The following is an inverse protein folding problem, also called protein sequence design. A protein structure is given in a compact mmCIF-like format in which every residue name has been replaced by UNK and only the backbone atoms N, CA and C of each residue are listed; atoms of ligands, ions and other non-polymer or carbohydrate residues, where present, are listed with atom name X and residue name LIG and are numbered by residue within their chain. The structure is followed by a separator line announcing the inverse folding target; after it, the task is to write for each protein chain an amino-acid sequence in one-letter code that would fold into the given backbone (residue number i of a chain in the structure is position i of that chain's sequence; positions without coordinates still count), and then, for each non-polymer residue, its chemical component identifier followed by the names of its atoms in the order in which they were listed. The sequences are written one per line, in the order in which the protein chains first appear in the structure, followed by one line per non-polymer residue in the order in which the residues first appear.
data_IF_197249257318
#
_entry.id   IF_197249257318
#
_cell.length_a   1.000
_cell.length_b   1.000
_cell.length_c   1.000
_cell.angle_alpha   90.00
_cell.angle_beta   90.00
_cell.angle_gamma   90.00
#
_symmetry.space_group_name_H-M   'P 1'
#
loop_
_entity.id
_entity.type
_entity.pdbx_description
1 polymer ?
#
# COMPACT_ATOMS: atom_id res chain seq x y z
N UNK A 1 -9.86 -32.53 -4.59
CA UNK A 1 -9.03 -31.63 -4.03
C UNK A 1 -9.23 -30.40 -3.71
N UNK A 2 -9.45 -29.72 -2.44
CA UNK A 2 -9.53 -28.82 -1.95
C UNK A 2 -9.22 -27.77 -2.45
N UNK A 3 -9.74 -26.57 -2.70
CA UNK A 3 -9.42 -25.23 -3.24
C UNK A 3 -8.70 -24.16 -2.08
N UNK A 4 -7.57 -23.75 -2.51
CA UNK A 4 -6.81 -22.62 -1.39
C UNK A 4 -6.94 -21.64 -1.86
N UNK A 5 -7.22 -20.36 -1.10
CA UNK A 5 -7.32 -19.18 -1.05
C UNK A 5 -5.62 -18.56 -0.98
N UNK A 6 -5.51 -18.09 -2.29
CA UNK A 6 -4.60 -17.11 -2.49
C UNK A 6 -4.27 -15.52 -2.33
N UNK A 7 -4.06 -14.98 -1.45
CA UNK A 7 -3.72 -13.61 -1.92
C UNK A 7 -2.17 -13.22 -2.20
N UNK A 8 -2.51 -12.46 -3.30
CA UNK A 8 -1.36 -11.83 -3.51
C UNK A 8 -0.95 -10.63 -3.69
N UNK A 9 -0.02 -9.67 -2.72
CA UNK A 9 -0.10 -8.26 -2.18
C UNK A 9 1.68 -7.53 -2.89
N UNK A 10 1.19 -6.22 -3.21
CA UNK A 10 2.88 -5.84 -4.05
C UNK A 10 2.93 -4.59 -3.12
N UNK A 11 4.08 -4.63 -2.52
CA UNK A 11 4.35 -2.82 -1.93
C UNK A 11 5.69 -2.44 -2.50
N UNK A 12 5.20 -0.95 -2.67
CA UNK A 12 6.22 0.00 -3.69
C UNK A 12 6.54 0.93 -2.70
N UNK A 13 7.38 1.48 -2.66
CA UNK A 13 8.43 2.40 -1.65
C UNK A 13 9.56 3.34 -2.48
N UNK A 14 9.60 4.63 -2.27
CA UNK A 14 10.57 5.33 -2.89
C UNK A 14 11.03 6.27 -1.46
N UNK A 15 12.05 6.29 -0.92
CA UNK A 15 12.37 7.94 0.38
C UNK A 15 11.98 8.98 -0.06
N UNK A 16 11.78 9.63 0.52
CA UNK A 16 11.73 11.33 0.29
C UNK A 16 12.92 11.47 0.46
N UNK A 17 12.91 12.24 -0.91
CA UNK A 17 14.68 12.77 -1.09
C UNK A 17 15.30 12.27 -2.26
N UNK A 18 15.34 10.98 -2.50
CA UNK A 18 15.39 10.04 -3.58
C UNK A 18 15.96 11.03 -4.86
N UNK A 19 16.44 10.47 -5.45
CA UNK A 19 16.73 11.46 -7.11
C UNK A 19 15.91 10.65 -7.79
N UNK A 20 15.54 11.89 -8.44
CA UNK A 20 14.03 11.59 -9.63
C UNK A 20 14.67 10.34 -10.60
N UNK A 21 15.78 10.45 -10.82
CA UNK A 21 15.97 9.25 -12.13
C UNK A 21 15.88 8.14 -11.44
N UNK A 22 16.33 7.85 -10.29
CA UNK A 22 15.86 6.60 -9.33
C UNK A 22 14.39 6.01 -9.50
N UNK A 23 13.29 6.81 -9.11
CA UNK A 23 12.35 6.56 -9.39
C UNK A 23 11.59 6.24 -10.57
N UNK A 24 12.37 7.49 -11.45
CA UNK A 24 12.30 7.21 -12.80
C UNK A 24 12.04 5.96 -13.48
N UNK A 25 13.66 5.40 -13.09
CA UNK A 25 13.92 3.58 -13.25
C UNK A 25 12.90 2.91 -12.77
N UNK A 26 12.39 2.90 -11.49
CA UNK A 26 11.80 2.10 -10.90
C UNK A 26 10.79 1.93 -11.77
N UNK A 27 9.94 3.42 -11.91
CA UNK A 27 8.68 3.51 -12.37
C UNK A 27 8.66 2.64 -13.77
N UNK A 28 9.55 3.11 -14.58
CA UNK A 28 9.88 2.18 -16.08
C UNK A 28 10.07 0.61 -16.35
N UNK A 29 11.07 0.46 -15.21
CA UNK A 29 11.34 -1.27 -15.03
C UNK A 29 10.63 -1.84 -14.14
N UNK A 30 9.84 -1.55 -13.11
CA UNK A 30 8.94 -2.10 -12.38
C UNK A 30 7.50 -1.57 -12.21
N UNK A 31 7.16 -0.79 -11.61
CA UNK A 31 5.81 -0.53 -11.65
C UNK A 31 4.72 -0.14 -13.08
N UNK A 32 5.36 0.11 -14.01
CA UNK A 32 4.52 0.56 -15.17
C UNK A 32 4.62 -0.86 -15.60
N UNK A 33 5.84 -1.57 -16.47
CA UNK A 33 5.40 -3.34 -16.72
C UNK A 33 4.57 -3.78 -16.06
N UNK A 34 4.79 -3.80 -14.89
CA UNK A 34 4.13 -4.65 -13.80
C UNK A 34 2.48 -4.54 -14.23
N UNK A 35 2.11 -3.19 -14.23
CA UNK A 35 0.58 -2.60 -14.27
C UNK A 35 0.42 -3.12 -15.26
N UNK A 36 0.82 -2.49 -16.62
CA UNK A 36 0.32 -3.08 -17.80
C UNK A 36 0.51 -4.63 -18.29
N UNK A 37 1.12 -5.30 -17.74
CA UNK A 37 0.92 -6.82 -17.39
C UNK A 37 -0.06 -7.55 -17.02
N UNK A 38 -0.20 -7.04 -15.44
CA UNK A 38 -1.60 -6.57 -14.85
C UNK A 38 -3.10 -6.63 -15.22
N UNK A 39 -3.25 -5.81 -16.27
CA UNK A 39 -4.32 -5.33 -17.34
C UNK A 39 -4.44 -6.17 -18.27
N UNK A 40 -3.79 -7.41 -18.43
CA UNK A 40 -4.19 -8.19 -19.61
C UNK A 40 -4.55 -9.21 -19.48
N UNK A 41 -4.94 -9.43 -17.83
CA UNK A 41 -4.74 -10.27 -16.85
C UNK A 41 -6.19 -10.50 -16.22
N UNK A 42 -7.62 -10.23 -16.59
CA UNK A 42 -8.56 -10.21 -16.07
C UNK A 42 -8.81 -10.36 -14.39
N UNK A 43 -8.57 -12.03 -14.97
CA UNK A 43 -8.51 -13.09 -13.72
C UNK A 43 -7.96 -12.98 -12.43
N UNK A 44 -6.46 -11.94 -12.62
CA UNK A 44 -5.64 -11.75 -11.38
C UNK A 44 -6.14 -10.98 -10.68
N UNK A 45 -5.94 -11.04 -9.46
CA UNK A 45 -6.66 -10.15 -8.42
C UNK A 45 -5.24 -9.67 -7.17
N UNK A 46 -5.18 -8.44 -6.83
CA UNK A 46 -4.06 -8.27 -6.04
C UNK A 46 -4.65 -7.37 -5.25
N UNK A 47 -3.90 -7.08 -3.65
CA UNK A 47 -3.81 -6.00 -3.24
C UNK A 47 -2.57 -5.17 -3.64
N UNK A 48 -2.37 -3.76 -3.72
CA UNK A 48 -1.62 -2.83 -4.48
C UNK A 48 -1.24 -2.01 -3.48
N UNK A 49 0.28 -1.52 -2.63
CA UNK A 49 0.73 -0.14 -1.75
C UNK A 49 1.43 0.51 -3.01
N UNK A 50 1.47 1.39 -2.79
CA UNK A 50 2.36 2.44 -3.00
C UNK A 50 2.24 3.21 -2.19
N UNK A 51 3.70 3.65 -1.77
CA UNK A 51 3.50 5.01 -0.23
C UNK A 51 3.04 6.52 -0.78
N UNK A 52 2.45 7.25 -0.42
CA UNK A 52 1.89 8.66 -0.90
C UNK A 52 2.79 9.05 -1.62
N UNK A 53 4.12 9.81 -1.26
CA UNK A 53 5.82 10.29 -1.68
C UNK A 53 5.68 9.31 -3.75
N UNK A 54 5.20 8.08 -3.86
CA UNK A 54 5.39 8.23 -5.18
C UNK A 54 4.03 7.96 -5.64
N UNK A 55 2.74 8.46 -4.97
CA UNK A 55 1.71 8.86 -5.47
C UNK A 55 1.91 9.96 -6.10
N UNK A 56 2.45 10.74 -5.66
CA UNK A 56 2.53 12.35 -5.20
C UNK A 56 3.58 12.60 -6.72
N UNK A 57 4.46 11.89 -7.08
CA UNK A 57 5.78 11.67 -7.79
C UNK A 57 4.59 10.86 -9.68
N UNK A 58 4.07 10.00 -9.20
CA UNK A 58 3.05 9.80 -9.99
C UNK A 58 2.19 10.46 -10.71
N UNK A 59 1.30 11.73 -9.75
CA UNK A 59 0.67 12.28 -10.40
C UNK A 59 1.19 13.69 -10.87
N UNK A 60 2.31 14.37 -10.68
CA UNK A 60 3.57 15.00 -11.10
C UNK A 60 3.84 14.87 -12.80
N UNK A 61 4.49 13.02 -12.65
CA UNK A 61 5.49 13.05 -13.86
C UNK A 61 4.73 11.71 -14.95
N UNK A 62 3.80 11.37 -14.23
CA UNK A 62 2.97 9.90 -14.91
C UNK A 62 1.73 10.01 -14.60
N UNK A 63 1.43 11.04 -15.15
CA UNK A 63 -0.48 10.58 -14.60
C UNK A 63 -0.93 9.03 -15.00
N UNK A 64 -0.29 8.58 -16.53
CA UNK A 64 -0.82 7.54 -17.18
C UNK A 64 -0.57 6.11 -16.09
N UNK A 65 0.20 6.38 -15.33
CA UNK A 65 0.17 5.17 -14.50
C UNK A 65 -0.68 5.40 -12.89
N UNK A 66 -1.23 6.56 -12.87
CA UNK A 66 -2.67 6.43 -11.92
C UNK A 66 -3.77 5.80 -12.76
N UNK A 67 -3.96 6.54 -14.01
CA UNK A 67 -4.77 5.83 -14.83
C UNK A 67 -5.13 4.79 -14.79
N UNK A 68 -3.93 4.09 -14.95
CA UNK A 68 -4.08 2.24 -15.15
C UNK A 68 -4.39 2.11 -13.97
N UNK A 69 -3.60 2.48 -12.71
CA UNK A 69 -4.35 1.99 -11.10
C UNK A 69 -5.89 2.27 -10.63
N UNK A 70 -6.14 3.29 -11.63
CA UNK A 70 -7.50 3.65 -11.56
C UNK A 70 -8.56 2.81 -12.27
N UNK A 71 -7.95 2.26 -13.29
CA UNK A 71 -8.52 1.32 -14.08
C UNK A 71 -8.89 -0.01 -13.62
N UNK A 72 -7.71 -0.44 -13.07
CA UNK A 72 -7.67 -1.78 -12.23
C UNK A 72 -8.60 -2.08 -10.87
N UNK A 73 -8.66 -0.95 -10.55
CA UNK A 73 -8.97 -0.76 -9.44
C UNK A 73 -10.66 -0.86 -9.64
N UNK A 74 -11.17 0.09 -10.60
CA UNK A 74 -12.72 0.30 -11.22
C UNK A 74 -13.26 -1.11 -11.92
N UNK A 75 -12.49 -2.13 -11.96
CA UNK A 75 -12.77 -3.27 -12.35
C UNK A 75 -12.63 -4.55 -11.56
N UNK A 76 -12.31 -4.25 -10.33
CA UNK A 76 -11.81 -4.95 -8.95
C UNK A 76 -10.94 -5.63 -9.29
N UNK A 77 -9.32 -6.07 -9.93
CA UNK A 77 -8.53 -6.32 -9.89
C UNK A 77 -7.60 -5.89 -9.02
N UNK A 78 -7.60 -4.61 -8.29
CA UNK A 78 -6.71 -4.19 -7.36
C UNK A 78 -7.62 -3.85 -6.25
N UNK A 79 -7.07 -4.44 -5.19
CA UNK A 79 -7.11 -3.68 -3.82
C UNK A 79 -6.36 -2.62 -3.43
N UNK A 80 -6.19 -1.42 -3.06
CA UNK A 80 -5.77 -0.69 -2.52
C UNK A 80 -5.50 -0.90 -1.50
N UNK A 81 -4.39 -0.49 -1.12
CA UNK A 81 -4.02 -0.80 0.76
C UNK A 81 -3.29 0.67 0.70
N UNK A 82 -3.79 1.01 2.35
CA UNK A 82 -3.30 2.15 2.81
C UNK A 82 -1.97 2.07 3.73
N UNK A 83 -1.42 2.98 4.52
CA UNK A 83 -0.28 2.93 4.96
C UNK A 83 0.46 4.38 5.67
N UNK A 84 1.19 4.66 6.48
CA UNK A 84 1.80 5.75 6.30
C UNK A 84 1.82 6.51 5.21
N UNK A 85 2.01 7.60 4.69
CA UNK A 85 1.51 8.49 4.11
C UNK A 85 3.27 8.52 3.05
N UNK A 86 4.38 9.02 4.11
CA UNK A 86 5.70 8.79 4.17
C UNK A 86 6.24 7.53 4.80
N UNK A 87 5.99 6.48 4.81
CA UNK A 87 6.46 5.50 4.93
C UNK A 87 7.31 5.09 6.38
N UNK A 88 6.47 6.01 7.40
CA UNK A 88 7.24 5.88 8.79
C UNK A 88 6.70 4.87 9.39
N UNK A 89 8.49 4.13 9.90
CA UNK A 89 7.54 3.17 11.02
C UNK A 89 7.02 3.51 12.00
N UNK A 90 5.81 3.11 12.09
CA UNK A 90 4.16 3.83 13.20
C UNK A 90 4.80 3.70 14.53
N UNK A 91 5.67 2.54 15.32
CA UNK A 91 6.10 3.30 16.40
C UNK A 91 6.83 3.89 16.85
N UNK A 92 8.33 3.99 15.93
CA UNK A 92 8.86 5.49 16.27
C UNK A 92 8.56 6.78 16.20
N UNK A 93 7.15 6.86 15.53
CA UNK A 93 6.95 8.77 15.79
C UNK A 93 5.36 8.47 16.59
N UNK A 94 5.41 9.56 17.15
CA UNK A 94 4.34 10.54 18.41
C UNK A 94 2.90 9.69 17.74
N UNK A 95 2.24 8.85 18.75
CA UNK A 95 0.83 8.49 18.91
C UNK A 95 -0.06 9.54 17.97
N UNK A 96 -0.29 11.11 17.91
CA UNK A 96 -0.71 12.00 17.46
C UNK A 96 -0.58 11.73 16.33
N UNK A 97 0.29 11.23 15.61
CA UNK A 97 1.04 11.12 14.09
C UNK A 97 0.77 10.21 13.39
N UNK A 98 0.85 9.20 14.18
CA UNK A 98 0.51 7.47 13.69
C UNK A 98 -1.09 7.89 12.88
N UNK A 99 -1.76 8.04 13.51
CA UNK A 99 -3.12 8.21 13.19
C UNK A 99 -3.05 8.96 11.44
N UNK A 100 -2.81 10.26 12.32
CA UNK A 100 -2.68 11.47 10.93
C UNK A 100 -2.00 10.67 9.60
N UNK A 101 -0.52 10.23 9.74
CA UNK A 101 -0.23 9.70 8.60
C UNK A 101 -0.92 8.53 8.10
N UNK A 102 -1.75 7.67 8.73
CA UNK A 102 -2.60 6.36 7.79
C UNK A 102 -3.91 7.63 7.23
N UNK A 103 -4.74 8.20 8.03
CA UNK A 103 -5.47 9.41 7.37
C UNK A 103 -5.05 9.71 6.04
N UNK A 104 -4.03 10.42 6.06
CA UNK A 104 -3.33 11.26 4.56
C UNK A 104 -3.50 10.27 3.66
N UNK A 105 -2.67 9.00 3.80
CA UNK A 105 -2.33 8.01 2.83
C UNK A 105 -4.11 7.71 2.16
N UNK A 106 -5.10 7.40 3.33
CA UNK A 106 -6.17 7.02 2.95
C UNK A 106 -7.38 7.96 2.32
N UNK A 107 -7.25 9.47 2.59
CA UNK A 107 -7.94 10.35 2.27
C UNK A 107 -7.22 10.53 0.81
N UNK A 108 -6.47 10.50 0.42
CA UNK A 108 -5.37 10.43 -0.94
C UNK A 108 -6.39 9.80 -1.68
N UNK A 109 -6.46 8.12 -1.45
CA UNK A 109 -6.63 6.87 -1.83
C UNK A 109 -8.16 7.27 -2.46
N UNK A 110 -8.98 7.93 -1.18
CA UNK A 110 -10.78 8.06 -1.71
C UNK A 110 -10.81 9.30 -2.52
N UNK A 111 -9.88 10.07 -2.61
CA UNK A 111 -10.09 11.41 -3.14
C UNK A 111 -9.41 11.01 -4.79
N UNK A 112 -8.38 10.23 -5.47
CA UNK A 112 -8.08 9.75 -6.56
C UNK A 112 -8.74 9.05 -6.94
N UNK A 113 -8.82 7.78 -6.97
CA UNK A 113 -9.39 6.63 -6.79
C UNK A 113 -10.97 6.20 -6.16
N UNK A 114 -11.85 6.79 -5.73
CA UNK A 114 -12.90 7.13 -5.24
C UNK A 114 -12.95 5.89 -4.31
N UNK A 115 -12.09 4.78 -3.88
CA UNK A 115 -12.19 4.18 -3.26
C UNK A 115 -11.94 4.52 -1.57
N UNK A 116 -12.55 3.67 -0.22
CA UNK A 116 -12.09 3.89 1.04
C UNK A 116 -10.99 2.53 1.39
N UNK A 117 -9.52 2.77 1.41
CA UNK A 117 -9.19 1.58 1.83
C UNK A 117 -9.22 0.87 3.08
N UNK A 118 -9.15 -0.20 3.29
CA UNK A 118 -9.50 -0.89 4.12
C UNK A 118 -8.27 -1.96 5.02
N UNK A 119 -7.49 -2.50 4.48
CA UNK A 119 -6.02 -2.99 4.35
C UNK A 119 -5.31 -2.05 4.57
N UNK A 120 -4.00 -2.31 5.37
CA UNK A 120 -2.82 -1.44 5.09
C UNK A 120 -1.70 -2.29 5.20
N UNK A 121 -0.97 -1.54 4.30
CA UNK A 121 0.51 -2.21 4.58
C UNK A 121 1.57 -1.81 5.53
N UNK A 122 2.13 -2.28 7.14
CA UNK A 122 2.57 -1.63 7.63
C UNK A 122 4.04 -1.79 7.18
N UNK A 123 4.84 -0.53 7.40
CA UNK A 123 6.33 -0.54 7.10
C UNK A 123 7.13 -0.97 7.93
N UNK A 124 8.40 -1.73 7.09
CA UNK A 124 9.38 -2.83 7.88
C UNK A 124 8.20 -3.70 8.70
N UNK A 125 7.12 -4.05 8.85
CA UNK A 125 6.57 -4.91 9.34
C UNK A 125 6.93 -4.75 11.00
N UNK A 126 7.12 -3.26 11.58
CA UNK A 126 7.52 -3.08 12.66
C UNK A 126 6.17 -3.41 13.79
N UNK A 127 6.04 -4.35 14.43
CA UNK A 127 4.89 -4.00 15.22
C UNK A 127 4.52 -3.50 16.83
N UNK A 128 3.76 -3.31 17.29
CA UNK A 128 4.15 -2.90 18.88
C UNK A 128 2.47 -3.19 19.55
N UNK A 129 2.05 -4.19 20.26
CA UNK A 129 0.97 -4.16 21.04
C UNK A 129 -0.51 -2.69 20.99
N UNK A 130 0.38 -1.36 21.29
CA UNK A 130 -0.50 -0.37 20.97
C UNK A 130 -0.83 0.12 19.47
N UNK A 131 0.10 -0.35 18.63
CA UNK A 131 -0.96 0.00 17.23
C UNK A 131 -2.19 -0.58 16.86
N UNK A 132 -2.72 -0.79 17.03
CA UNK A 132 -4.14 -1.83 16.71
C UNK A 132 -5.15 -0.58 16.88
N UNK A 133 -4.77 0.08 18.27
CA UNK A 133 -5.58 1.44 18.60
C UNK A 133 -5.64 2.66 17.40
N UNK A 134 -4.20 3.00 17.10
CA UNK A 134 -4.43 3.95 15.95
C UNK A 134 -4.68 3.56 14.89
N UNK A 135 -4.23 2.07 14.29
CA UNK A 135 -4.77 1.68 13.12
C UNK A 135 -6.05 1.95 13.11
N UNK A 136 -7.02 1.27 14.11
CA UNK A 136 -8.47 1.57 13.95
C UNK A 136 -8.79 2.45 14.16
N UNK A 137 -8.25 3.41 14.84
CA UNK A 137 -8.62 5.32 14.72
C UNK A 137 -8.89 5.96 13.04
N UNK A 138 -7.83 5.14 12.57
CA UNK A 138 -7.57 5.99 10.96
C UNK A 138 -8.61 4.99 9.77
N UNK A 139 -9.56 4.36 10.51
CA UNK A 139 -10.67 3.00 9.33
C UNK A 139 -10.18 2.02 9.20
N UNK A 140 -8.66 1.78 9.19
CA UNK A 140 -8.30 0.68 8.71
C UNK A 140 -8.81 -0.89 9.82
N UNK A 141 -9.34 -1.93 9.15
CA UNK A 141 -9.80 -2.50 9.22
C UNK A 141 -8.81 -4.72 9.50
N UNK A 142 -7.70 -4.29 9.08
CA UNK A 142 -6.77 -5.34 8.77
C UNK A 142 -4.99 -4.79 8.48
N UNK A 143 -4.36 -5.26 8.87
CA UNK A 143 -3.08 -5.02 8.34
C UNK A 143 -2.19 -6.53 8.13
N UNK A 144 -1.03 -6.08 7.34
CA UNK A 144 -0.45 -7.35 6.67
C UNK A 144 1.01 -7.63 7.41
N UNK A 145 1.49 -8.63 8.33
CA UNK A 145 2.06 -8.92 9.11
C UNK A 145 3.06 -10.30 8.30
N UNK A 146 3.97 -10.25 8.67
CA UNK A 146 4.47 -12.23 8.41
C UNK A 146 4.76 -12.83 9.53
N UNK A 147 4.41 -14.25 9.35
CA UNK A 147 4.12 -14.89 10.07
C UNK A 147 5.03 -15.71 11.12
N UNK A 148 6.09 -14.71 11.27
CA UNK A 148 7.13 -15.26 11.93
C UNK A 148 6.63 -13.80 13.33
N UNK A 149 5.96 -13.00 12.91
CA UNK A 149 4.96 -12.58 14.63
C UNK A 149 4.50 -13.27 15.60
N UNK A 150 3.75 -14.24 14.82
CA UNK A 150 2.45 -15.25 14.96
C UNK A 150 3.40 -16.59 15.74
N UNK A 151 4.82 -16.81 15.21
CA UNK A 151 5.56 -17.72 15.45
C UNK A 151 6.20 -17.35 16.99
N UNK A 152 6.69 -15.79 17.27
CA UNK A 152 7.26 -14.91 18.44
C UNK A 152 6.31 -15.39 19.54
N UNK A 153 4.83 -14.99 18.69
CA UNK A 153 4.02 -15.19 19.82
C UNK A 153 3.57 -17.00 20.60
N UNK A 154 3.82 -17.51 19.61
CA UNK A 154 3.94 -19.48 20.58
C UNK A 154 3.10 -19.59 19.64
N UNK A 155 2.72 -19.12 18.39
CA UNK A 155 1.81 -20.44 17.18
C UNK A 155 3.20 -21.11 16.44
N UNK A 156 2.17 -22.50 16.38
CA UNK A 156 2.83 -23.15 15.87
C UNK A 156 2.57 -23.57 14.26
#
# INVERSE_FOLDING_TARGET
MKRVKFCFGIYNHQPVGNFGWVIEEAFQKSYLPFLVLLEKYPGIRISLHFTGILYDWMKEFHPEGLTLVKTLVKRGQVELLTGGYFEPILPVIPDRDKAGQIAMQSDFIKSEFGVAPTGMWLAERVWEPTLPKYIHQAGVKYTILDDIHFRYSGLQ
#
